data_IF_649342939278
#
_entry.id   IF_649342939278
#
_cell.length_a   1.000
_cell.length_b   1.000
_cell.length_c   1.000
_cell.angle_alpha   90.00
_cell.angle_beta   90.00
_cell.angle_gamma   90.00
#
_symmetry.space_group_name_H-M   'P 1'
#
loop_
_entity.id
_entity.type
_entity.pdbx_description
1 polymer ?
#
# COMPACT_ATOMS: atom_id res chain seq x y z
N UNK A 1 31.91 -29.62 13.01
CA UNK A 1 32.35 -29.97 11.32
C UNK A 1 31.24 -30.77 10.87
N UNK A 2 31.05 -30.05 9.39
CA UNK A 2 30.16 -30.95 8.83
C UNK A 2 30.79 -31.95 8.15
N UNK A 3 30.48 -33.15 8.46
CA UNK A 3 30.80 -34.49 7.88
C UNK A 3 29.49 -35.49 7.10
N UNK A 4 29.92 -36.71 6.64
CA UNK A 4 28.99 -37.41 6.25
C UNK A 4 27.85 -37.68 7.11
N UNK A 5 28.14 -38.06 8.35
CA UNK A 5 27.53 -38.83 9.90
C UNK A 5 26.56 -37.56 10.32
N UNK A 6 27.65 -36.19 10.55
CA UNK A 6 26.60 -35.29 11.33
C UNK A 6 26.15 -33.78 10.10
N UNK A 7 26.32 -34.04 8.93
CA UNK A 7 25.65 -33.40 8.31
C UNK A 7 23.98 -32.94 8.73
N UNK A 8 23.46 -33.97 9.24
CA UNK A 8 22.12 -33.75 9.57
C UNK A 8 21.94 -33.18 10.96
N UNK A 9 22.87 -33.37 11.87
CA UNK A 9 22.73 -32.57 13.45
C UNK A 9 22.76 -30.99 13.41
N UNK A 10 22.84 -30.40 12.18
CA UNK A 10 22.38 -28.62 12.63
C UNK A 10 22.60 -28.20 10.58
N UNK A 11 20.84 -27.82 10.59
CA UNK A 11 20.60 -27.41 9.09
C UNK A 11 21.18 -26.47 9.20
N UNK A 12 21.51 -25.14 9.71
CA UNK A 12 21.76 -23.69 9.50
C UNK A 12 24.00 -23.79 9.20
N UNK A 13 23.63 -24.64 9.94
CA UNK A 13 25.35 -25.10 10.00
C UNK A 13 26.32 -25.58 8.92
N UNK A 14 24.98 -26.61 8.13
CA UNK A 14 25.00 -27.53 6.78
C UNK A 14 24.78 -25.92 5.43
N UNK A 15 24.03 -25.30 5.71
CA UNK A 15 23.74 -24.28 4.88
C UNK A 15 24.10 -23.44 4.87
N UNK A 16 25.07 -22.72 5.72
CA UNK A 16 26.03 -22.21 5.65
C UNK A 16 27.75 -22.78 5.28
N UNK A 17 27.57 -23.91 5.65
CA UNK A 17 29.07 -25.02 4.55
C UNK A 17 28.75 -24.93 3.16
N UNK A 18 27.21 -25.07 2.40
CA UNK A 18 26.64 -24.73 1.27
C UNK A 18 27.51 -23.17 0.41
N UNK A 19 27.56 -22.13 1.46
CA UNK A 19 27.20 -20.93 0.49
C UNK A 19 29.25 -20.83 0.95
N UNK A 20 29.74 -21.64 1.46
CA UNK A 20 30.79 -21.64 1.47
C UNK A 20 32.00 -22.19 0.54
N UNK A 21 30.95 -23.28 0.09
CA UNK A 21 31.84 -23.82 -1.03
C UNK A 21 30.74 -23.52 -2.30
N UNK A 22 30.19 -22.20 -2.54
CA UNK A 22 30.31 -21.64 -3.58
C UNK A 22 28.76 -21.84 -4.02
N UNK A 23 27.90 -22.67 -3.39
CA UNK A 23 26.11 -23.31 -4.04
C UNK A 23 25.84 -21.61 -3.45
N UNK A 24 25.18 -21.18 -5.11
CA UNK A 24 24.78 -20.34 -4.94
C UNK A 24 22.65 -20.48 -4.62
N UNK A 25 22.50 -19.48 -4.05
CA UNK A 25 20.87 -19.79 -3.25
C UNK A 25 19.78 -19.74 -4.58
N UNK A 26 20.06 -18.91 -5.63
CA UNK A 26 19.55 -19.09 -6.99
C UNK A 26 19.43 -19.97 -8.01
N UNK A 27 20.41 -20.56 -7.82
CA UNK A 27 20.90 -22.31 -8.51
C UNK A 27 20.03 -22.96 -8.98
N UNK A 28 18.64 -23.06 -7.93
CA UNK A 28 17.87 -23.96 -7.81
C UNK A 28 16.45 -23.20 -8.61
N UNK A 29 16.70 -23.90 -10.13
CA UNK A 29 15.13 -24.08 -10.52
C UNK A 29 14.22 -23.89 -9.96
N UNK A 30 13.59 -22.79 -10.05
CA UNK A 30 11.74 -23.10 -9.10
C UNK A 30 11.02 -24.64 -9.96
N UNK A 31 11.22 -25.50 -9.18
CA UNK A 31 10.37 -26.90 -10.07
C UNK A 31 9.82 -26.81 -11.30
N UNK A 32 9.70 -27.40 -12.31
CA UNK A 32 8.93 -27.32 -13.48
C UNK A 32 8.04 -28.35 -13.65
N UNK A 33 7.43 -28.36 -12.14
CA UNK A 33 6.54 -29.45 -11.84
C UNK A 33 5.05 -29.22 -12.34
N UNK A 34 4.76 -28.73 -13.40
CA UNK A 34 3.35 -28.12 -13.97
C UNK A 34 3.51 -27.99 -15.36
N UNK A 35 4.57 -28.00 -16.05
CA UNK A 35 4.34 -27.39 -17.60
C UNK A 35 4.94 -28.69 -19.01
N UNK A 36 4.44 -29.72 -18.61
CA UNK A 36 4.49 -30.77 -19.13
C UNK A 36 3.47 -31.81 -19.49
N UNK A 37 2.51 -31.49 -19.69
CA UNK A 37 1.32 -32.50 -19.77
C UNK A 37 0.11 -32.23 -21.31
N UNK A 38 -0.07 -30.68 -21.45
CA UNK A 38 -0.80 -30.79 -22.13
C UNK A 38 -0.58 -30.46 -23.86
N UNK A 39 0.50 -30.81 -24.47
CA UNK A 39 0.97 -30.66 -25.52
C UNK A 39 0.78 -32.22 -26.33
N UNK A 40 -0.23 -33.30 -26.21
CA UNK A 40 0.12 -34.27 -27.13
C UNK A 40 -1.86 -34.76 -26.79
N UNK A 41 -2.36 -33.75 -27.15
CA UNK A 41 -4.09 -33.66 -27.99
C UNK A 41 -4.77 -33.17 -28.33
N UNK A 42 -4.14 -32.08 -29.41
CA UNK A 42 -4.92 -31.77 -30.38
C UNK A 42 -4.80 -32.57 -31.68
N UNK A 43 -6.14 -33.40 -31.99
CA UNK A 43 -6.46 -34.60 -32.79
C UNK A 43 -6.57 -33.97 -34.41
N UNK A 44 -5.60 -35.06 -34.99
CA UNK A 44 -6.08 -34.89 -36.05
C UNK A 44 -7.37 -34.79 -36.68
N UNK A 45 -8.03 -34.33 -37.56
CA UNK A 45 -9.12 -34.61 -38.51
C UNK A 45 -8.92 -33.93 -39.40
N UNK A 46 -8.82 -34.28 -40.70
CA UNK A 46 -8.77 -33.95 -42.15
C UNK A 46 -9.86 -33.13 -42.61
N UNK A 47 -10.53 -32.14 -43.41
CA UNK A 47 -11.92 -31.82 -43.56
C UNK A 47 -11.02 -30.41 -44.82
N UNK A 48 -11.88 -30.80 -45.93
CA UNK A 48 -10.88 -30.05 -46.98
C UNK A 48 -12.11 -28.80 -47.57
N UNK A 49 -11.63 -27.57 -47.77
CA UNK A 49 -12.78 -25.83 -47.62
C UNK A 49 -11.53 -25.81 -48.64
N UNK A 50 -12.13 -24.93 -49.46
CA UNK A 50 -11.35 -24.07 -50.77
C UNK A 50 -11.76 -22.26 -50.61
N UNK A 51 -10.65 -21.26 -50.00
CA UNK A 51 -10.78 -20.76 -50.87
C UNK A 51 -9.63 -19.70 -50.40
N UNK A 52 -9.20 -18.98 -51.58
CA UNK A 52 -8.10 -17.41 -51.53
C UNK A 52 -8.75 -16.33 -51.15
N UNK A 53 -8.25 -14.75 -51.79
CA UNK A 53 -7.18 -14.18 -51.52
C UNK A 53 -7.24 -12.95 -50.86
N UNK A 54 -6.76 -12.37 -50.15
CA UNK A 54 -4.73 -12.51 -49.90
C UNK A 54 -4.04 -11.36 -49.62
N UNK A 55 -2.95 -11.27 -49.36
CA UNK A 55 -2.01 -10.12 -49.16
C UNK A 55 -1.85 -8.76 -47.69
N UNK A 56 -1.33 -8.88 -47.02
CA UNK A 56 0.04 -8.18 -46.67
C UNK A 56 -0.57 -6.80 -46.07
N UNK A 57 -0.16 -6.50 -44.77
CA UNK A 57 0.33 -5.04 -43.77
C UNK A 57 0.90 -5.49 -42.52
N UNK A 58 1.57 -5.67 -42.56
CA UNK A 58 2.77 -5.75 -41.59
C UNK A 58 2.89 -4.49 -40.45
N UNK A 59 2.18 -4.32 -39.39
CA UNK A 59 2.79 -3.20 -38.26
C UNK A 59 2.55 -3.76 -36.82
N UNK A 60 3.94 -3.80 -36.03
CA UNK A 60 4.56 -5.00 -35.06
C UNK A 60 3.94 -3.35 -33.80
N UNK A 61 3.14 -3.64 -32.77
CA UNK A 61 2.82 -3.04 -31.93
C UNK A 61 3.32 -3.77 -30.61
N UNK A 62 4.68 -2.93 -29.79
CA UNK A 62 4.78 -3.82 -28.94
C UNK A 62 4.50 -3.86 -27.56
N UNK A 63 3.31 -4.81 -27.12
CA UNK A 63 2.94 -4.55 -25.77
C UNK A 63 4.38 -4.93 -24.60
N UNK A 64 4.62 -4.25 -23.76
CA UNK A 64 5.66 -4.17 -23.16
C UNK A 64 5.39 -4.42 -21.90
N UNK A 65 4.25 -4.80 -21.31
CA UNK A 65 3.70 -5.17 -20.20
C UNK A 65 3.09 -7.45 -20.34
N UNK A 66 3.62 -7.47 -19.20
CA UNK A 66 2.76 -9.29 -19.61
C UNK A 66 1.72 -8.52 -18.61
N UNK A 67 0.61 -9.74 -19.21
CA UNK A 67 -1.03 -9.51 -19.27
C UNK A 67 -0.96 -10.37 -17.42
N UNK A 68 -1.56 -9.64 -16.72
CA UNK A 68 -1.55 -10.14 -15.03
C UNK A 68 -1.60 -11.44 -15.24
N UNK A 69 -0.85 -12.75 -14.86
CA UNK A 69 -0.72 -14.08 -14.25
C UNK A 69 -2.10 -14.05 -13.49
N UNK A 70 -3.07 -14.74 -14.01
CA UNK A 70 -4.66 -15.34 -13.85
C UNK A 70 -4.05 -16.26 -12.63
N UNK A 71 -4.00 -15.77 -11.78
CA UNK A 71 -3.59 -17.06 -10.67
C UNK A 71 -5.26 -17.65 -10.57
N UNK A 72 -5.19 -19.50 -10.83
CA UNK A 72 -6.73 -19.80 -10.48
C UNK A 72 -7.09 -19.97 -9.37
N UNK A 73 -7.38 -19.30 -8.57
CA UNK A 73 -7.70 -19.16 -7.03
C UNK A 73 -9.25 -19.79 -6.92
N UNK A 74 -9.36 -21.10 -6.12
CA UNK A 74 -10.12 -21.95 -5.71
C UNK A 74 -11.11 -20.91 -5.33
N UNK A 75 -11.89 -20.74 -6.36
CA UNK A 75 -13.80 -20.10 -5.56
C UNK A 75 -13.62 -19.36 -4.41
N UNK A 76 -13.34 -18.49 -3.71
CA UNK A 76 -14.24 -17.48 -3.20
C UNK A 76 -14.65 -16.00 -3.70
N UNK A 77 -15.04 -15.83 -4.72
CA UNK A 77 -15.43 -14.57 -5.48
C UNK A 77 -15.69 -13.35 -4.72
N UNK A 78 -14.39 -13.04 -3.72
CA UNK A 78 -14.27 -11.85 -3.32
C UNK A 78 -14.55 -10.12 -4.51
N UNK A 79 -15.71 -9.66 -3.94
CA UNK A 79 -16.63 -8.78 -4.99
C UNK A 79 -15.13 -7.61 -4.96
N UNK A 80 -14.61 -7.27 -3.94
CA UNK A 80 -13.04 -6.53 -4.56
C UNK A 80 -12.57 -6.74 -5.69
N UNK A 81 -11.83 -8.13 -5.35
CA UNK A 81 -11.41 -8.34 -7.09
C UNK A 81 -11.94 -8.37 -8.56
N UNK A 82 -13.92 -8.12 -8.34
CA UNK A 82 -14.75 -7.32 -9.61
C UNK A 82 -14.59 -6.02 -9.95
N UNK A 83 -14.45 -5.10 -9.15
CA UNK A 83 -14.42 -3.47 -9.14
C UNK A 83 -14.04 -3.36 -10.24
N UNK A 84 -14.26 -2.21 -10.94
CA UNK A 84 -13.49 -1.53 -12.11
C UNK A 84 -12.76 -0.51 -11.64
N UNK A 85 -11.78 0.37 -11.98
CA UNK A 85 -11.32 1.19 -11.50
C UNK A 85 -12.48 2.24 -10.93
N UNK A 86 -13.09 2.64 -11.69
CA UNK A 86 -14.12 3.63 -11.31
C UNK A 86 -14.36 3.27 -10.24
N UNK A 87 -15.10 2.11 -10.02
CA UNK A 87 -15.90 1.66 -8.57
C UNK A 87 -14.94 1.82 -7.60
N UNK A 88 -14.02 1.12 -7.68
CA UNK A 88 -12.82 1.23 -6.82
C UNK A 88 -12.67 2.50 -6.16
N UNK A 89 -12.79 3.56 -6.80
CA UNK A 89 -12.09 4.86 -6.53
C UNK A 89 -12.99 5.66 -5.79
N UNK A 90 -14.62 5.58 -5.98
CA UNK A 90 -15.97 5.61 -5.86
C UNK A 90 -16.21 5.42 -4.17
N UNK A 91 -15.48 3.88 -4.40
CA UNK A 91 -15.87 3.12 -2.93
C UNK A 91 -14.76 3.95 -1.89
N UNK A 92 -13.71 4.13 -2.40
CA UNK A 92 -12.63 4.84 -1.46
C UNK A 92 -12.56 6.29 -1.24
N UNK A 93 -13.29 7.15 -2.48
CA UNK A 93 -13.95 8.40 -1.98
C UNK A 93 -15.10 8.47 -0.89
N UNK A 94 -16.10 7.44 -1.16
CA UNK A 94 -17.48 7.35 0.49
C UNK A 94 -17.01 6.81 1.60
N UNK A 95 -15.04 5.98 1.08
CA UNK A 95 -15.31 5.47 2.63
C UNK A 95 -14.31 6.77 3.16
N UNK A 96 -13.79 7.93 2.92
CA UNK A 96 -13.58 8.80 3.55
C UNK A 96 -14.06 8.89 5.26
N UNK A 97 -13.08 9.32 6.16
CA UNK A 97 -13.69 9.81 7.64
C UNK A 97 -13.93 11.00 7.48
N UNK A 98 -15.08 11.38 8.45
CA UNK A 98 -15.22 12.30 8.72
C UNK A 98 -14.42 13.68 9.33
N UNK A 99 -13.88 15.12 9.17
CA UNK A 99 -13.38 16.28 9.43
C UNK A 99 -13.30 15.89 11.01
N UNK A 100 -12.74 16.14 11.82
CA UNK A 100 -12.65 16.29 13.12
C UNK A 100 -11.67 17.87 14.04
N UNK A 101 -12.82 18.19 14.68
CA UNK A 101 -12.19 19.19 15.40
C UNK A 101 -11.49 18.92 17.12
N UNK A 102 -10.78 20.11 16.92
CA UNK A 102 -9.46 19.95 18.60
C UNK A 102 -9.93 20.64 19.14
N UNK A 103 -9.77 20.22 20.36
CA UNK A 103 -10.44 20.38 21.39
C UNK A 103 -9.60 21.71 21.89
N UNK A 104 -9.26 22.71 20.87
CA UNK A 104 -8.85 24.32 21.04
C UNK A 104 -9.14 24.91 21.73
N UNK A 105 -8.85 25.24 22.78
CA UNK A 105 -9.44 26.59 23.38
C UNK A 105 -8.42 28.03 23.21
N UNK A 106 -8.86 28.71 22.25
CA UNK A 106 -7.86 30.35 22.24
C UNK A 106 -7.31 30.93 23.30
N UNK A 107 -8.48 30.57 24.51
CA UNK A 107 -8.09 31.43 25.69
C UNK A 107 -7.00 30.89 26.19
N UNK A 108 -6.25 30.02 25.96
CA UNK A 108 -4.63 29.19 26.49
C UNK A 108 -3.98 29.40 25.61
N UNK A 109 -2.12 30.02 26.55
CA UNK A 109 -1.25 29.59 25.40
C UNK A 109 -0.79 27.95 25.81
N UNK A 110 -0.02 27.77 24.59
CA UNK A 110 0.51 26.97 24.26
C UNK A 110 2.07 26.79 25.55
N UNK A 111 1.61 25.48 25.95
CA UNK A 111 2.78 24.53 26.74
C UNK A 111 2.95 23.67 25.79
N UNK A 112 3.99 22.92 26.23
CA UNK A 112 4.74 21.83 25.54
C UNK A 112 3.39 20.84 25.63
N UNK A 113 3.10 20.70 27.26
CA UNK A 113 2.39 19.93 27.66
C UNK A 113 1.01 20.10 27.16
N UNK A 114 0.32 21.01 26.79
CA UNK A 114 -0.83 21.61 26.31
C UNK A 114 -0.89 21.06 24.45
N UNK A 115 0.06 21.12 23.98
CA UNK A 115 0.25 20.95 22.48
C UNK A 115 0.21 19.03 22.29
N UNK A 116 1.32 18.62 23.43
CA UNK A 116 1.33 17.11 23.19
C UNK A 116 0.14 16.94 23.29
N UNK A 117 -0.52 16.73 24.27
CA UNK A 117 -2.05 16.76 24.72
C UNK A 117 -3.59 17.14 23.88
N UNK A 118 -3.41 17.85 23.09
CA UNK A 118 -4.12 18.26 22.28
C UNK A 118 -3.69 17.71 20.99
N UNK A 119 -3.13 17.39 21.15
CA UNK A 119 -1.96 16.62 19.48
C UNK A 119 -2.62 14.91 19.23
N UNK A 120 -2.41 14.65 20.61
CA UNK A 120 -2.23 12.84 21.48
C UNK A 120 -4.15 13.06 21.28
N UNK A 121 -5.02 13.97 21.76
CA UNK A 121 -6.38 13.64 22.29
C UNK A 121 -6.86 13.40 20.61
N UNK A 122 -6.37 14.67 19.50
CA UNK A 122 -6.71 14.56 18.43
C UNK A 122 -6.24 13.05 17.25
N UNK A 123 -5.52 13.06 18.01
CA UNK A 123 -5.01 11.19 16.74
C UNK A 123 -5.49 10.51 17.80
N UNK A 124 -6.25 10.59 18.82
CA UNK A 124 -6.87 9.24 19.48
C UNK A 124 -8.06 9.02 19.08
N UNK A 125 -8.49 10.66 18.64
CA UNK A 125 -10.44 10.57 17.70
C UNK A 125 -9.83 9.83 16.31
N UNK A 126 -9.19 10.28 16.23
CA UNK A 126 -9.11 10.06 14.38
C UNK A 126 -8.58 8.55 14.33
N UNK A 127 -7.91 7.63 14.96
CA UNK A 127 -7.60 6.08 15.14
C UNK A 127 -9.50 5.78 15.07
N UNK A 128 -10.08 5.82 16.30
CA UNK A 128 -11.64 6.01 16.07
C UNK A 128 -11.99 5.89 14.73
N UNK A 129 -11.99 6.70 13.73
CA UNK A 129 -12.62 6.77 12.94
C UNK A 129 -11.79 6.57 12.01
N UNK A 130 -10.24 5.88 11.32
CA UNK A 130 -9.08 4.85 10.59
C UNK A 130 -10.16 3.99 10.94
N UNK A 131 -9.90 3.30 12.06
CA UNK A 131 -10.66 1.53 12.03
C UNK A 131 -12.01 1.77 11.07
N UNK A 132 -12.53 2.53 11.34
CA UNK A 132 -14.01 2.18 10.45
C UNK A 132 -13.80 2.59 8.85
N UNK A 133 -12.84 3.53 8.54
CA UNK A 133 -12.50 3.80 7.09
C UNK A 133 -12.00 2.64 6.77
N UNK A 134 -11.15 1.98 7.40
CA UNK A 134 -10.37 0.71 6.88
C UNK A 134 -11.22 -0.56 6.45
N UNK A 135 -11.85 -0.61 7.37
CA UNK A 135 -13.22 -1.87 7.28
C UNK A 135 -13.86 -1.44 5.95
N UNK A 136 -14.04 0.05 5.34
CA UNK A 136 -14.49 0.00 3.80
C UNK A 136 -13.64 0.18 3.10
N UNK A 137 -12.90 -0.38 3.09
CA UNK A 137 -11.55 -0.42 1.97
C UNK A 137 -11.92 -1.70 1.22
N UNK A 138 -11.86 -2.00 0.03
CA UNK A 138 -12.45 -2.78 -0.43
C UNK A 138 -11.60 -4.09 -0.66
N UNK A 139 -11.95 -5.35 -0.03
CA UNK A 139 -10.84 -6.41 0.24
C UNK A 139 -10.44 -6.00 1.76
N UNK A 140 -10.43 -5.17 2.57
CA UNK A 140 -9.63 -5.06 4.04
C UNK A 140 -10.37 -5.90 4.78
N UNK A 141 -11.73 -6.28 4.49
CA UNK A 141 -12.50 -7.22 5.53
C UNK A 141 -12.50 -8.58 5.24
N UNK A 142 -11.96 -8.94 3.87
CA UNK A 142 -11.57 -10.37 3.64
C UNK A 142 -10.70 -10.82 4.25
N UNK A 143 -9.73 -10.51 4.89
CA UNK A 143 -8.38 -10.61 5.49
C UNK A 143 -8.73 -10.83 6.92
N UNK A 144 -7.61 -11.53 7.50
CA UNK A 144 -7.84 -12.70 9.01
C UNK A 144 -7.41 -11.35 9.77
N UNK A 145 -8.56 -11.33 10.95
CA UNK A 145 -8.40 -10.37 11.83
C UNK A 145 -7.08 -9.93 12.12
N UNK A 146 -6.18 -10.84 12.56
CA UNK A 146 -4.68 -11.06 12.82
C UNK A 146 -3.90 -10.14 11.70
N UNK A 147 -4.50 -9.86 10.24
CA UNK A 147 -3.80 -9.35 9.42
C UNK A 147 -4.30 -7.84 9.32
N UNK A 148 -5.66 -7.66 9.21
CA UNK A 148 -6.36 -6.20 9.94
C UNK A 148 -5.87 -5.40 10.71
N UNK A 149 -5.56 -5.78 12.22
CA UNK A 149 -4.72 -5.89 12.98
C UNK A 149 -3.92 -5.25 12.70
N UNK A 150 -2.90 -5.92 12.18
CA UNK A 150 -1.64 -5.99 11.84
C UNK A 150 -1.25 -4.86 10.92
N UNK A 151 -1.73 -4.85 9.84
CA UNK A 151 -1.53 -4.02 8.88
C UNK A 151 -1.92 -2.14 9.44
N UNK A 152 -3.11 -2.00 10.51
CA UNK A 152 -3.59 -0.94 11.19
C UNK A 152 -2.32 -0.55 12.39
N UNK A 153 -1.57 -1.73 13.08
CA UNK A 153 -0.71 -1.32 14.06
C UNK A 153 0.74 -1.52 13.41
N UNK A 154 0.93 -1.54 11.97
CA UNK A 154 2.30 -0.55 11.11
C UNK A 154 1.63 0.49 10.58
N UNK A 155 0.48 0.44 10.12
CA UNK A 155 0.01 2.15 9.06
C UNK A 155 -0.30 3.36 9.76
N UNK A 156 -1.00 3.09 10.80
CA UNK A 156 -1.81 4.07 11.94
C UNK A 156 -1.33 5.63 11.45
N UNK A 157 -0.06 5.76 11.65
CA UNK A 157 0.82 7.02 12.40
C UNK A 157 1.09 7.50 10.89
N UNK A 158 1.48 6.58 9.71
CA UNK A 158 1.71 7.05 8.24
C UNK A 158 -0.18 7.12 7.45
N UNK A 159 -0.56 6.84 7.96
CA UNK A 159 -1.89 7.22 7.35
C UNK A 159 -2.73 8.72 8.02
N UNK A 160 -2.37 8.92 9.13
CA UNK A 160 -2.78 10.32 9.75
C UNK A 160 -1.58 11.28 9.53
N UNK A 161 -0.32 10.94 9.35
CA UNK A 161 0.49 12.36 8.34
C UNK A 161 0.04 12.39 6.92
N UNK A 162 -0.20 11.10 6.36
CA UNK A 162 -0.40 11.78 4.76
C UNK A 162 -1.98 12.28 4.57
N UNK A 163 -2.83 12.13 5.89
CA UNK A 163 -4.27 12.96 5.89
C UNK A 163 -3.94 14.47 6.42
N UNK A 164 -2.57 14.28 7.18
CA UNK A 164 -2.45 15.98 7.87
C UNK A 164 -1.92 16.77 6.45
N UNK A 165 -1.00 16.19 5.43
CA UNK A 165 -0.39 16.79 4.54
C UNK A 165 -1.39 16.88 3.61
N UNK A 166 -2.13 16.38 3.10
CA UNK A 166 -3.24 16.48 2.48
C UNK A 166 -4.06 17.62 2.55
N UNK A 167 -4.72 17.92 3.64
CA UNK A 167 -5.43 18.78 4.71
C UNK A 167 -4.45 20.35 4.98
N UNK A 168 -3.38 19.44 4.58
CA UNK A 168 -2.86 21.36 4.80
C UNK A 168 -2.17 21.35 3.69
N UNK A 169 -2.64 20.75 2.19
CA UNK A 169 -2.25 21.37 0.75
C UNK A 169 -2.56 22.54 0.13
N UNK A 170 -3.32 23.50 1.02
CA UNK A 170 -4.16 24.76 1.09
C UNK A 170 -3.19 25.97 1.81
N UNK A 171 -2.06 25.41 2.37
CA UNK A 171 -1.81 26.66 3.74
C UNK A 171 -0.13 26.50 3.39
N UNK A 172 -0.07 27.26 2.45
CA UNK A 172 2.07 27.65 2.62
C UNK A 172 2.83 27.55 4.06
N UNK A 173 3.55 26.70 4.37
CA UNK A 173 4.31 26.65 6.17
C UNK A 173 3.38 26.70 6.83
N UNK A 174 2.27 26.00 7.07
CA UNK A 174 1.30 25.98 8.46
C UNK A 174 1.43 24.76 8.07
N UNK A 175 0.63 23.63 9.28
CA UNK A 175 -0.11 22.37 9.01
C UNK A 175 -1.26 22.60 9.82
N UNK A 176 -2.42 21.88 8.95
CA UNK A 176 -3.74 22.07 9.56
C UNK A 176 -4.20 20.89 10.12
N UNK A 177 -4.17 20.67 11.48
CA UNK A 177 -4.31 19.70 12.54
C UNK A 177 -5.65 19.25 12.61
N UNK A 178 -6.84 20.28 12.83
CA UNK A 178 -8.02 20.26 12.53
C UNK A 178 -8.38 21.85 11.89
N UNK A 179 -9.62 22.01 11.59
CA UNK A 179 -10.26 23.18 11.02
C UNK A 179 -9.75 24.24 11.94
N UNK A 180 -10.06 23.55 13.16
CA UNK A 180 -9.81 24.72 14.58
C UNK A 180 -8.60 24.93 14.66
N UNK A 181 -7.28 23.92 14.44
CA UNK A 181 -6.10 24.04 14.52
C UNK A 181 -5.09 24.14 13.80
N UNK A 182 -4.98 25.27 12.87
CA UNK A 182 -4.12 25.81 12.35
C UNK A 182 -2.51 26.12 12.87
N UNK A 183 -1.44 25.25 13.17
CA UNK A 183 -0.11 25.02 13.31
C UNK A 183 1.20 25.82 12.38
N UNK A 184 1.91 26.67 12.74
CA UNK A 184 3.27 26.80 12.11
C UNK A 184 4.31 26.84 12.74
N UNK A 185 5.28 26.89 12.05
CA UNK A 185 6.96 26.18 12.24
C UNK A 185 6.95 26.32 13.62
N UNK A 186 6.84 27.85 13.53
CA UNK A 186 7.11 28.08 15.33
C UNK A 186 6.44 27.78 16.25
N UNK A 187 5.25 27.49 16.29
CA UNK A 187 4.60 26.50 16.84
C UNK A 187 5.10 25.18 17.66
N UNK A 188 5.43 24.85 16.30
CA UNK A 188 5.76 23.64 16.53
C UNK A 188 7.03 23.47 17.18
N UNK A 189 7.72 24.58 17.74
CA UNK A 189 9.07 24.64 18.09
C UNK A 189 8.54 24.25 19.97
N UNK A 190 7.55 24.66 20.13
CA UNK A 190 6.71 23.98 21.61
C UNK A 190 6.84 22.53 22.40
N UNK A 191 7.07 21.79 21.28
CA UNK A 191 7.42 20.42 21.65
C UNK A 191 9.08 19.91 21.16
N UNK A 192 9.87 19.22 21.97
CA UNK A 192 11.45 19.13 21.84
C UNK A 192 11.10 17.93 20.53
N UNK A 193 11.87 17.35 19.22
CA UNK A 193 11.62 16.62 18.27
C UNK A 193 11.05 17.10 17.42
N UNK A 194 9.82 17.62 17.64
CA UNK A 194 8.69 18.12 16.43
C UNK A 194 9.39 18.65 15.57
N UNK A 195 10.07 19.57 15.65
CA UNK A 195 10.35 20.77 14.41
C UNK A 195 10.94 19.83 13.17
N UNK A 196 11.59 18.63 13.56
CA UNK A 196 12.08 17.92 12.25
C UNK A 196 10.94 17.57 11.16
N UNK A 197 9.77 16.35 12.53
CA UNK A 197 8.77 16.17 11.53
C UNK A 197 7.94 16.85 11.06
N UNK A 198 7.89 18.13 11.71
CA UNK A 198 7.45 19.44 10.73
C UNK A 198 7.35 19.64 9.51
N UNK A 199 8.88 19.60 9.75
CA UNK A 199 9.69 20.45 8.14
C UNK A 199 9.53 19.22 6.96
N UNK A 200 9.68 18.00 7.97
CA UNK A 200 9.66 16.82 6.27
C UNK A 200 7.70 16.56 6.32
N UNK A 201 6.84 17.37 7.25
CA UNK A 201 5.38 17.05 6.86
C UNK A 201 5.21 18.59 5.80
N UNK A 202 5.50 19.56 5.66
CA UNK A 202 5.87 20.75 5.18
C UNK A 202 6.50 20.65 3.51
N UNK A 203 7.14 19.71 3.76
CA UNK A 203 7.94 19.57 2.28
C UNK A 203 7.13 18.38 1.51
N UNK A 204 6.64 17.80 2.49
CA UNK A 204 5.61 17.32 1.86
C UNK A 204 4.42 17.41 1.28
N UNK A 205 3.77 18.13 2.07
CA UNK A 205 2.83 19.10 1.63
C UNK A 205 2.85 19.65 -0.06
N UNK A 206 4.01 20.57 0.52
CA UNK A 206 4.55 21.48 -1.09
C UNK A 206 5.12 20.44 -1.91
N UNK A 207 5.35 18.82 -1.70
CA UNK A 207 5.37 18.23 -2.74
C UNK A 207 4.27 17.49 -3.25
N UNK A 208 3.13 17.95 -2.36
CA UNK A 208 2.07 17.39 -3.03
C UNK A 208 1.17 18.37 -4.02
N UNK A 209 1.49 19.68 -3.39
CA UNK A 209 0.82 21.14 -3.82
C UNK A 209 2.14 21.21 -5.55
N UNK A 210 2.26 20.63 -5.39
CA UNK A 210 3.89 21.03 -6.75
C UNK A 210 3.25 19.95 -7.66
N UNK A 211 2.90 18.56 -7.20
CA UNK A 211 2.49 17.81 -8.36
C UNK A 211 0.83 17.55 -8.74
N UNK A 212 0.01 18.79 -7.89
CA UNK A 212 -1.45 18.87 -7.93
C UNK A 212 -2.03 17.58 -7.61
N UNK A 213 -2.02 17.04 -6.46
CA UNK A 213 -2.23 15.55 -6.32
C UNK A 213 -3.55 15.83 -6.45
N UNK A 214 -4.68 14.89 -6.85
CA UNK A 214 -5.74 14.96 -6.65
C UNK A 214 -6.48 13.98 -5.70
N UNK A 215 -7.76 14.09 -5.29
CA UNK A 215 -8.81 13.75 -4.27
C UNK A 215 -8.53 12.11 -4.58
N UNK A 216 -8.97 11.52 -5.93
CA UNK A 216 -9.21 10.44 -6.04
C UNK A 216 -7.50 9.59 -6.11
N UNK A 217 -6.06 10.77 -6.48
CA UNK A 217 -5.28 10.23 -5.86
C UNK A 217 -4.44 10.11 -4.56
N UNK A 218 -4.71 10.96 -3.64
CA UNK A 218 -5.10 10.74 -2.31
C UNK A 218 -5.17 9.76 -1.79
N UNK A 219 -7.17 9.41 -1.66
CA UNK A 219 -7.70 8.27 -1.56
C UNK A 219 -6.54 6.83 -1.60
N UNK A 220 -6.10 6.70 -3.11
CA UNK A 220 -5.88 5.51 -3.64
C UNK A 220 -4.18 5.43 -2.84
N UNK A 221 -3.16 6.62 -2.48
CA UNK A 221 -2.32 5.96 -2.15
C UNK A 221 -2.44 5.98 -0.33
N UNK A 222 -3.32 6.52 0.09
CA UNK A 222 -3.86 5.97 1.76
C UNK A 222 -4.45 4.33 1.42
N UNK A 223 -4.64 4.10 1.04
CA UNK A 223 -5.37 2.50 0.68
C UNK A 223 -4.10 2.14 0.45
N UNK A 224 -2.74 2.11 -0.46
CA UNK A 224 -1.56 1.40 -0.76
C UNK A 224 -0.91 1.63 0.56
N UNK A 225 -0.84 2.93 1.51
CA UNK A 225 -0.45 2.89 2.82
C UNK A 225 -0.58 1.44 4.06
N UNK A 226 -2.26 1.18 3.76
CA UNK A 226 -2.87 0.54 4.60
C UNK A 226 -2.45 -1.08 4.34
N UNK A 227 -2.04 -1.03 3.03
CA UNK A 227 -2.00 -2.58 2.88
C UNK A 227 -1.10 -3.42 1.88
N UNK A 228 0.53 -2.36 2.26
CA UNK A 228 1.81 -2.66 2.01
C UNK A 228 2.49 -3.05 3.00
#
# INVERSE_FOLDING_TARGET
TIDKNRRKSCQACRLRKCYEVGMMKGGIRKDRRGGRMLKHKRQRDDGEGRNEVGSSGDMRASSLWPSPLLIEHTKKNSPALSLTADQMVSALLEAEPPIIYSDYDPSRPFSEASMMGLLTNLADRELVHMINWAKRVPGFVDLSLHDQVHLLECAWLEILMIGLVWRSMEHPGKLLFAPNLLLDRNQGKCVEGMVEIFDMLLATSSRFRMMNVQGEEFVCLKSIILLN
#
